data_IF_082495113047
#
_entry.id   IF_082495113047
#
_cell.length_a   1.000
_cell.length_b   1.000
_cell.length_c   1.000
_cell.angle_alpha   90.00
_cell.angle_beta   90.00
_cell.angle_gamma   90.00
#
_symmetry.space_group_name_H-M   'P 1'
#
loop_
_entity.id
_entity.type
_entity.pdbx_description
1 polymer ?
#
# COMPACT_ATOMS: atom_id res chain seq x y z
N UNK A 1 7.50 18.62 -10.18
CA UNK A 1 6.47 17.57 -9.96
C UNK A 1 5.59 16.91 -10.97
N UNK A 2 5.33 17.60 -12.29
CA UNK A 2 4.60 17.10 -13.27
C UNK A 2 5.13 15.69 -13.82
N UNK A 3 6.60 15.38 -13.52
CA UNK A 3 6.71 14.21 -14.47
C UNK A 3 6.57 13.19 -13.74
N UNK A 4 6.19 13.26 -12.39
CA UNK A 4 5.88 12.39 -11.14
C UNK A 4 4.40 12.06 -11.42
N UNK A 5 3.55 12.72 -11.67
CA UNK A 5 2.19 13.09 -12.06
C UNK A 5 1.68 12.37 -13.39
N UNK A 6 2.54 12.88 -14.40
CA UNK A 6 2.66 11.98 -15.92
C UNK A 6 2.76 10.06 -15.83
N UNK A 7 4.13 9.88 -14.66
CA UNK A 7 4.13 8.44 -14.71
C UNK A 7 3.19 8.21 -13.93
N UNK A 8 2.55 8.73 -12.49
CA UNK A 8 1.28 7.90 -12.54
C UNK A 8 0.14 7.95 -13.53
N UNK A 9 0.02 9.03 -14.28
CA UNK A 9 -1.54 8.61 -14.73
C UNK A 9 -0.96 8.06 -15.80
N UNK A 10 -0.19 7.51 -16.55
CA UNK A 10 0.49 6.91 -17.57
C UNK A 10 -0.01 5.41 -17.03
N UNK A 11 0.56 5.26 -15.50
CA UNK A 11 0.29 4.02 -14.78
C UNK A 11 -1.42 3.58 -14.67
N UNK A 12 -2.03 4.13 -14.43
CA UNK A 12 -3.47 4.51 -14.23
C UNK A 12 -3.97 4.17 -16.05
N UNK A 13 -3.61 4.57 -16.61
CA UNK A 13 -4.15 4.81 -18.15
C UNK A 13 -3.85 3.42 -18.60
N UNK A 14 -2.71 2.68 -18.48
CA UNK A 14 -2.08 1.14 -18.77
C UNK A 14 -3.23 0.07 -17.54
N UNK A 15 -3.80 0.44 -16.24
CA UNK A 15 -4.30 -0.15 -15.52
C UNK A 15 -5.74 -0.58 -15.82
N UNK A 16 -6.03 0.74 -16.85
CA UNK A 16 -7.39 1.04 -16.99
C UNK A 16 -7.71 0.27 -18.82
N UNK A 17 -6.83 0.09 -19.35
CA UNK A 17 -6.84 -0.73 -20.73
C UNK A 17 -6.94 -1.83 -20.55
N UNK A 18 -6.20 -2.34 -19.45
CA UNK A 18 -5.42 -3.85 -19.55
C UNK A 18 -7.02 -4.63 -18.85
N UNK A 19 -8.00 -4.13 -18.52
CA UNK A 19 -9.06 -4.24 -17.49
C UNK A 19 -8.70 -5.11 -16.34
N UNK A 20 -7.19 -5.95 -16.50
CA UNK A 20 -7.20 -6.74 -15.02
C UNK A 20 -5.93 -5.98 -14.32
N UNK A 21 -5.91 -5.83 -13.16
CA UNK A 21 -5.39 -4.71 -12.33
C UNK A 21 -4.36 -5.90 -11.26
N UNK A 22 -3.18 -6.32 -12.38
CA UNK A 22 -2.06 -7.04 -12.22
C UNK A 22 -0.80 -5.78 -11.55
N UNK A 23 -1.09 -6.05 -10.02
CA UNK A 23 -0.67 -4.99 -9.13
C UNK A 23 0.76 -5.20 -9.57
N UNK A 24 1.15 -3.67 -10.17
CA UNK A 24 2.06 -3.28 -10.22
C UNK A 24 2.31 -2.23 -8.92
N UNK A 25 3.58 -1.94 -8.23
CA UNK A 25 4.13 -1.88 -7.13
C UNK A 25 4.95 -0.55 -7.64
N UNK A 26 4.53 0.65 -7.18
CA UNK A 26 5.55 1.45 -7.29
C UNK A 26 6.45 1.96 -5.91
N UNK A 27 7.59 2.60 -6.12
CA UNK A 27 8.10 3.39 -5.29
C UNK A 27 8.59 4.35 -5.62
N UNK A 28 8.16 5.36 -4.10
CA UNK A 28 8.82 6.93 -4.45
C UNK A 28 10.24 7.15 -3.53
N UNK A 29 10.77 7.83 -4.15
CA UNK A 29 12.17 7.90 -3.92
C UNK A 29 12.31 9.32 -3.49
N UNK A 30 13.22 10.24 -2.60
CA UNK A 30 13.60 11.36 -2.54
C UNK A 30 13.52 11.76 -0.82
N UNK A 31 14.14 13.48 -0.66
CA UNK A 31 14.10 13.60 0.54
C UNK A 31 12.77 13.67 1.35
N UNK A 32 12.92 13.88 2.78
CA UNK A 32 12.06 14.25 3.92
C UNK A 32 11.00 15.25 3.63
N UNK A 33 10.17 14.96 3.65
CA UNK A 33 8.96 16.28 3.56
C UNK A 33 9.11 16.78 2.18
N UNK A 34 9.23 15.74 1.37
CA UNK A 34 8.69 15.84 -0.55
C UNK A 34 7.37 15.50 -0.41
N UNK A 35 6.37 15.25 0.00
CA UNK A 35 4.65 14.65 -0.06
C UNK A 35 4.76 13.36 -0.32
N UNK A 36 5.32 12.27 0.08
CA UNK A 36 5.35 11.18 -0.99
C UNK A 36 4.25 10.56 -0.76
N UNK A 37 3.81 9.87 0.71
CA UNK A 37 3.04 10.22 1.54
C UNK A 37 1.43 10.71 1.48
N UNK A 38 1.59 11.76 1.00
CA UNK A 38 0.17 12.36 0.31
C UNK A 38 0.23 12.02 -0.54
N UNK A 39 0.94 12.32 -1.86
CA UNK A 39 0.76 11.84 -2.97
C UNK A 39 0.16 10.24 -3.00
N UNK A 40 0.43 9.71 -2.12
CA UNK A 40 -0.27 8.24 -2.18
C UNK A 40 -1.20 8.14 -1.53
N UNK A 41 -1.64 8.63 -0.61
CA UNK A 41 -3.16 9.27 -0.12
C UNK A 41 -3.88 9.56 -1.36
N UNK A 42 -3.76 10.82 -1.84
CA UNK A 42 -4.18 11.37 -3.19
C UNK A 42 -4.85 10.29 -4.29
N UNK A 43 -3.61 9.17 -4.73
CA UNK A 43 -4.35 8.11 -5.47
C UNK A 43 -4.76 7.10 -5.48
N UNK A 44 -4.82 6.80 -3.96
CA UNK A 44 -6.20 6.05 -3.57
C UNK A 44 -7.58 6.54 -3.27
N UNK A 45 -7.25 8.11 -2.88
CA UNK A 45 -8.45 8.78 -3.32
C UNK A 45 -9.11 8.88 -5.16
N UNK A 46 -8.03 8.82 -5.51
CA UNK A 46 -8.46 9.36 -7.11
C UNK A 46 -9.11 8.01 -7.57
N UNK A 47 -8.56 6.34 -7.14
CA UNK A 47 -8.82 5.46 -7.54
C UNK A 47 -9.76 4.51 -6.90
N UNK A 48 -10.49 5.51 -6.01
CA UNK A 48 -11.46 4.97 -5.13
C UNK A 48 -11.44 3.93 -4.50
N UNK A 49 -10.10 3.54 -3.76
CA UNK A 49 -9.80 2.45 -3.02
C UNK A 49 -9.51 2.86 -1.72
N UNK A 50 -9.80 1.83 -0.84
CA UNK A 50 -9.35 2.34 0.74
C UNK A 50 -8.06 2.21 0.99
N UNK A 51 -7.79 3.07 1.68
CA UNK A 51 -6.01 3.68 2.31
C UNK A 51 -5.30 3.06 3.08
N UNK A 52 -4.59 2.27 3.64
CA UNK A 52 -3.85 1.71 4.52
C UNK A 52 -2.51 1.91 4.26
N UNK A 53 -1.84 2.54 5.68
CA UNK A 53 -0.42 2.74 6.07
C UNK A 53 0.02 2.02 7.27
N UNK A 54 1.04 1.40 6.84
CA UNK A 54 1.81 1.18 8.14
C UNK A 54 3.67 1.16 7.58
N UNK A 55 4.35 1.22 8.69
CA UNK A 55 5.76 1.68 8.33
C UNK A 55 6.86 -0.03 8.91
N UNK A 56 7.77 -0.29 7.66
CA UNK A 56 8.35 -0.55 8.19
C UNK A 56 9.85 -0.74 8.77
N UNK A 57 10.22 0.85 8.84
CA UNK A 57 11.33 1.01 9.71
C UNK A 57 11.22 0.55 10.85
N UNK A 58 12.26 0.40 11.45
CA UNK A 58 12.27 0.04 12.57
C UNK A 58 11.61 -1.94 13.02
N UNK A 59 11.44 -2.44 11.66
CA UNK A 59 10.84 -3.73 11.86
C UNK A 59 11.87 -4.96 12.11
N UNK A 60 11.89 -5.81 13.18
CA UNK A 60 13.21 -6.52 13.04
C UNK A 60 12.47 -7.91 12.95
N UNK A 61 11.10 -8.04 13.07
CA UNK A 61 10.67 -9.41 13.19
C UNK A 61 10.04 -9.52 12.03
N UNK A 62 10.15 -10.70 11.37
CA UNK A 62 9.31 -10.96 10.16
C UNK A 62 7.57 -11.41 10.24
N UNK A 63 7.16 -11.77 12.26
CA UNK A 63 6.38 -11.97 12.46
C UNK A 63 5.36 -10.83 12.30
N UNK A 64 5.90 -9.69 12.51
CA UNK A 64 5.05 -8.49 12.26
C UNK A 64 3.71 -8.35 11.09
N UNK A 65 5.02 -8.70 9.87
CA UNK A 65 4.50 -8.66 8.73
C UNK A 65 3.13 -10.08 8.16
N UNK A 66 3.98 -11.06 8.86
CA UNK A 66 2.66 -12.81 8.22
C UNK A 66 2.28 -12.99 9.39
N UNK A 67 2.38 -12.50 10.72
CA UNK A 67 1.45 -12.66 11.73
C UNK A 67 2.22 -14.08 12.34
N UNK A 68 1.72 -14.58 13.72
CA UNK A 68 1.80 -15.78 14.55
C UNK A 68 1.27 -17.07 13.87
N UNK A 69 1.61 -18.17 13.87
CA UNK A 69 1.22 -19.48 14.48
C UNK A 69 0.62 -19.37 15.63
N UNK A 70 -1.28 -19.97 15.50
CA UNK A 70 -1.93 -19.45 16.07
C UNK A 70 -1.31 -20.41 17.72
N UNK A 71 -0.91 -21.30 17.35
CA UNK A 71 0.13 -22.18 18.84
C UNK A 71 0.85 -21.31 19.80
N UNK A 72 1.29 -19.83 19.34
CA UNK A 72 1.80 -19.12 20.11
C UNK A 72 0.99 -18.53 21.10
N UNK A 73 1.08 -18.37 22.26
CA UNK A 73 0.75 -17.03 23.64
C UNK A 73 1.03 -15.88 23.05
N UNK A 74 -0.50 -15.43 23.12
CA UNK A 74 -0.45 -14.10 22.26
C UNK A 74 -0.20 -14.15 21.09
N UNK A 75 -0.95 -14.91 19.99
CA UNK A 75 -0.75 -14.96 18.60
C UNK A 75 -1.56 -13.58 17.77
N UNK A 76 -0.94 -12.62 17.26
CA UNK A 76 -0.87 -11.96 16.81
C UNK A 76 -1.13 -11.73 15.09
N UNK A 77 -2.46 -12.02 14.32
CA UNK A 77 -2.12 -11.59 12.72
C UNK A 77 -1.36 -10.55 12.78
N UNK A 78 -0.46 -10.85 11.06
CA UNK A 78 0.31 -9.89 10.48
C UNK A 78 -0.40 -8.45 9.70
N UNK A 79 0.44 -7.35 9.55
CA UNK A 79 -0.29 -6.50 9.20
C UNK A 79 -1.03 -6.06 7.91
N UNK A 80 -0.41 -7.20 7.01
CA UNK A 80 -1.88 -7.44 5.59
C UNK A 80 -2.91 -8.00 6.00
N UNK A 81 -3.31 -9.04 7.11
CA UNK A 81 -4.30 -9.49 7.56
C UNK A 81 -5.43 -8.35 8.70
N UNK A 82 -4.34 -7.51 9.31
CA UNK A 82 -5.12 -6.52 9.69
C UNK A 82 -5.68 -5.13 8.72
N UNK A 83 -4.81 -4.93 7.99
CA UNK A 83 -5.26 -3.95 6.37
C UNK A 83 -6.79 -4.98 6.25
N UNK A 84 -6.65 -5.93 5.90
CA UNK A 84 -8.24 -6.28 5.02
C UNK A 84 -8.58 -5.89 6.18
N UNK A 85 -8.84 -6.87 7.23
CA UNK A 85 -10.07 -6.60 8.79
C UNK A 85 -10.50 -5.23 8.51
N UNK A 86 -9.39 -3.82 8.56
CA UNK A 86 -9.71 -2.74 8.50
C UNK A 86 -10.65 -2.31 7.44
N UNK A 87 -10.05 -2.46 6.39
CA UNK A 87 -10.31 -1.87 4.95
C UNK A 87 -11.67 -2.59 4.55
N UNK A 88 -11.79 -3.62 4.52
CA UNK A 88 -13.25 -4.88 3.96
C UNK A 88 -13.16 -4.80 2.74
N UNK A 89 -12.00 -4.61 1.99
CA UNK A 89 -11.82 -4.86 0.47
C UNK A 89 -11.01 -5.32 0.31
N UNK A 90 -11.02 -6.08 -1.20
CA UNK A 90 -10.46 -7.25 -1.51
C UNK A 90 -8.91 -6.45 -2.00
N UNK A 91 -9.30 -5.15 -2.50
CA UNK A 91 -7.88 -4.03 -3.24
C UNK A 91 -7.81 -2.49 -2.20
N UNK A 92 -7.31 -2.55 -1.36
CA UNK A 92 -7.06 -1.97 -0.63
C UNK A 92 -5.74 -1.76 -1.67
N UNK A 93 -5.44 0.38 -1.39
CA UNK A 93 -3.94 0.73 -1.72
C UNK A 93 -3.33 0.56 -0.49
N UNK A 94 -2.07 -0.19 -0.60
CA UNK A 94 -1.25 -0.66 0.30
C UNK A 94 -0.10 0.45 0.88
N UNK A 95 0.21 1.39 1.65
CA UNK A 95 1.69 2.48 1.97
C UNK A 95 2.30 1.57 2.72
#
# INVERSE_FOLDING_TARGET
>A
MEDIKKRILEFIAVSHLKKSTHGKILCFYGPPGVGKTSVAKSIARALNREYFRFSVGGMHDTAEIKGHRRTYVGAMPGKMIQCLKKTKTENPLVL
#
